data_IF_350873491806
#
_entry.id   IF_350873491806
#
_cell.length_a   1.000
_cell.length_b   1.000
_cell.length_c   1.000
_cell.angle_alpha   90.00
_cell.angle_beta   90.00
_cell.angle_gamma   90.00
#
_symmetry.space_group_name_H-M   'P 1'
#
loop_
_entity.id
_entity.type
_entity.pdbx_description
1 polymer ?
#
# COMPACT_ATOMS: atom_id res chain seq x y z
N UNK A 1 -0.26 19.31 1.56
CA UNK A 1 1.34 18.40 1.68
C UNK A 1 2.42 19.09 1.79
N UNK A 2 2.74 20.09 2.77
CA UNK A 2 3.88 20.97 3.27
C UNK A 2 4.78 20.25 4.19
N UNK A 3 4.47 19.44 5.02
CA UNK A 3 4.99 19.07 5.71
C UNK A 3 5.21 17.70 6.11
N UNK A 4 5.92 16.69 5.39
CA UNK A 4 6.39 15.45 5.17
C UNK A 4 7.63 14.98 5.89
N UNK A 5 8.01 13.69 5.96
CA UNK A 5 9.32 13.25 5.95
C UNK A 5 9.46 12.39 4.70
N UNK A 6 10.83 13.22 3.74
CA UNK A 6 11.10 12.94 2.98
C UNK A 6 11.40 11.71 2.33
N UNK A 7 10.97 10.78 1.24
CA UNK A 7 11.10 9.55 1.01
C UNK A 7 10.19 8.63 1.71
N UNK A 8 9.37 9.22 2.62
CA UNK A 8 8.06 8.16 3.06
C UNK A 8 6.66 8.73 2.11
N UNK A 9 5.87 7.51 1.86
CA UNK A 9 4.79 7.61 1.12
C UNK A 9 3.61 6.55 1.65
N UNK A 10 2.75 7.09 1.86
CA UNK A 10 1.99 5.93 2.43
C UNK A 10 0.16 6.47 1.94
N UNK A 11 0.21 5.40 1.67
CA UNK A 11 -1.15 5.07 0.14
C UNK A 11 -1.92 4.30 0.74
N UNK A 12 -3.62 4.72 0.21
CA UNK A 12 -4.55 3.91 0.96
C UNK A 12 -5.74 3.73 -0.66
N UNK A 13 -5.60 2.35 -0.61
CA UNK A 13 -6.42 1.98 -1.73
C UNK A 13 -8.12 1.52 -1.31
N UNK A 14 -8.84 2.16 -1.60
CA UNK A 14 -10.15 1.27 -1.31
C UNK A 14 -10.68 0.25 -2.53
N UNK A 15 -11.36 -0.23 -1.88
CA UNK A 15 -11.67 -2.07 -2.47
C UNK A 15 -10.13 -2.53 -2.91
N UNK A 16 -9.13 -2.52 -2.04
CA UNK A 16 -7.78 -3.43 -2.77
C UNK A 16 -7.96 -3.75 -1.39
N UNK A 17 -7.21 -5.14 -1.11
CA UNK A 17 -6.31 -5.42 0.14
C UNK A 17 -4.86 -5.51 0.13
N UNK A 18 -4.22 -4.86 1.33
CA UNK A 18 -2.68 -4.61 1.03
C UNK A 18 -1.91 -6.00 1.10
N UNK A 19 -2.55 -6.81 1.96
CA UNK A 19 -1.48 -8.04 1.40
C UNK A 19 -1.02 -8.24 0.27
N UNK A 20 -2.81 -8.11 -0.34
CA UNK A 20 -2.80 -8.89 -1.85
C UNK A 20 -1.68 -7.96 -2.76
N UNK A 21 -1.34 -6.55 -2.13
CA UNK A 21 -0.62 -5.69 -2.94
C UNK A 21 0.76 -5.96 -2.61
N UNK A 22 1.34 -6.51 -1.25
CA UNK A 22 2.28 -6.38 -0.84
C UNK A 22 2.59 -7.73 -1.68
N UNK A 23 2.05 -8.69 -1.74
CA UNK A 23 2.79 -10.58 -2.38
C UNK A 23 2.91 -10.04 -4.09
N UNK A 24 1.85 -9.35 -4.26
CA UNK A 24 1.99 -8.87 -6.00
C UNK A 24 3.38 -8.17 -6.63
N UNK A 25 3.70 -7.14 -5.58
CA UNK A 25 4.86 -6.10 -5.65
C UNK A 25 5.89 -7.18 -5.34
N UNK A 26 6.19 -7.83 -4.08
CA UNK A 26 7.10 -8.70 -3.98
C UNK A 26 7.19 -9.92 -4.94
N UNK A 27 6.38 -10.52 -5.77
CA UNK A 27 6.26 -11.47 -7.14
C UNK A 27 6.97 -10.35 -7.80
N UNK A 28 7.35 -9.21 -8.02
CA UNK A 28 7.88 -7.76 -9.15
C UNK A 28 9.02 -7.50 -8.84
N UNK A 29 9.46 -8.27 -7.52
CA UNK A 29 10.62 -7.64 -6.98
C UNK A 29 11.16 -6.26 -6.20
N UNK A 30 9.90 -5.96 -5.92
CA UNK A 30 9.46 -4.41 -5.33
C UNK A 30 9.20 -4.96 -3.68
N UNK A 31 10.27 -4.67 -2.58
CA UNK A 31 9.85 -4.45 -1.26
C UNK A 31 9.27 -3.32 -0.71
N UNK A 32 7.87 -3.83 -0.45
CA UNK A 32 6.46 -2.48 0.25
C UNK A 32 6.51 -2.99 1.74
N UNK A 33 5.28 -2.02 2.27
CA UNK A 33 4.95 -2.44 3.50
C UNK A 33 3.39 -2.06 3.98
N UNK A 34 2.80 -3.02 4.66
CA UNK A 34 1.64 -2.71 4.61
C UNK A 34 1.25 -2.57 6.13
N UNK A 35 -0.08 -1.85 6.32
CA UNK A 35 -0.47 -1.57 7.79
C UNK A 35 0.04 -1.24 8.75
N UNK A 36 0.52 -1.94 10.34
CA UNK A 36 1.39 -1.22 11.09
C UNK A 36 2.61 -1.62 10.94
N UNK A 37 2.94 -1.88 9.72
CA UNK A 37 4.66 -2.06 9.56
C UNK A 37 5.02 -3.94 9.93
N UNK A 38 4.33 -4.43 10.84
CA UNK A 38 4.88 -5.94 12.07
C UNK A 38 3.81 -6.66 11.25
N UNK A 39 3.83 -7.66 10.30
CA UNK A 39 3.51 -8.68 10.12
C UNK A 39 2.91 -9.21 11.45
N UNK A 40 2.06 -8.91 12.71
CA UNK A 40 0.97 -10.16 13.15
C UNK A 40 0.67 -11.04 12.68
N UNK A 41 0.65 -12.14 12.88
CA UNK A 41 -0.49 -12.96 11.97
C UNK A 41 -1.81 -13.38 12.35
N UNK A 42 -2.81 -11.67 12.34
CA UNK A 42 -3.90 -11.45 12.82
C UNK A 42 -3.73 -10.16 11.17
N UNK A 43 -4.84 -10.73 10.80
CA UNK A 43 -5.25 -9.50 9.68
C UNK A 43 -6.62 -7.93 10.14
N UNK A 44 -5.13 -7.41 11.22
CA UNK A 44 -6.22 -6.29 11.91
C UNK A 44 -5.68 -5.25 11.11
N UNK A 45 -6.20 -4.07 11.08
CA UNK A 45 -6.23 -2.92 10.28
C UNK A 45 -5.22 -2.27 11.52
N UNK A 46 -3.96 -1.23 10.38
CA UNK A 46 -3.33 -0.75 11.16
C UNK A 46 -3.61 0.56 12.07
N UNK A 47 -3.60 -0.01 13.69
CA UNK A 47 -3.95 0.55 14.73
C UNK A 47 -3.22 1.98 14.88
N UNK A 48 -2.41 2.86 13.98
CA UNK A 48 -2.19 4.06 13.97
C UNK A 48 -3.11 4.50 12.96
N UNK A 49 -3.52 3.95 12.18
CA UNK A 49 -4.66 4.51 10.74
C UNK A 49 -6.10 4.57 11.40
N UNK A 50 -6.56 3.75 12.44
CA UNK A 50 -7.31 3.38 13.19
C UNK A 50 -7.44 4.74 14.27
N UNK A 51 -6.31 4.53 14.69
CA UNK A 51 -6.12 6.42 15.48
C UNK A 51 -6.49 7.77 14.76
N UNK A 52 -5.93 7.78 13.64
CA UNK A 52 -6.24 8.74 12.97
C UNK A 52 -7.62 9.14 12.41
N UNK A 53 -8.31 7.89 12.89
CA UNK A 53 -10.26 8.36 12.50
C UNK A 53 -10.43 7.82 11.37
N UNK A 54 -9.49 6.92 10.43
CA UNK A 54 -9.73 6.00 9.76
C UNK A 54 -11.00 4.98 9.75
N UNK A 55 -12.17 5.16 9.14
CA UNK A 55 -12.95 3.58 9.07
C UNK A 55 -12.03 2.01 9.10
N UNK A 56 -12.23 1.09 9.53
CA UNK A 56 -11.33 -0.20 9.44
C UNK A 56 -11.44 -0.42 7.90
N UNK A 57 -12.30 -0.28 7.09
CA UNK A 57 -12.75 -0.85 5.77
C UNK A 57 -11.61 -0.04 5.05
N UNK A 58 -10.82 1.12 5.31
CA UNK A 58 -10.32 2.03 4.59
C UNK A 58 -8.79 1.85 4.86
N UNK A 59 -8.41 1.16 5.87
CA UNK A 59 -7.13 0.87 6.71
C UNK A 59 -6.52 -0.71 6.12
N UNK A 60 -7.61 -1.35 5.42
CA UNK A 60 -7.02 -2.66 4.75
C UNK A 60 -6.05 -2.47 3.94
N UNK A 61 -6.30 -1.53 2.33
CA UNK A 61 -5.43 -1.15 1.57
C UNK A 61 -4.67 -0.50 1.92
N UNK A 62 -3.81 -0.46 2.87
CA UNK A 62 -2.77 0.84 3.03
C UNK A 62 -1.77 0.01 2.29
N UNK A 63 -1.20 0.92 1.62
CA UNK A 63 0.64 0.59 1.02
C UNK A 63 1.67 1.70 1.74
N UNK A 64 2.63 1.00 2.07
CA UNK A 64 3.97 2.38 2.70
C UNK A 64 5.08 1.86 1.96
N UNK A 65 5.60 3.23 1.14
CA UNK A 65 6.90 2.74 0.93
C UNK A 65 8.01 4.08 1.23
N UNK A 66 9.08 3.05 1.63
CA UNK A 66 10.14 4.11 1.82
C UNK A 66 11.44 4.19 0.94
N UNK A 67 11.81 5.50 0.46
CA UNK A 67 12.44 5.30 -0.44
C UNK A 67 13.90 5.70 0.33
N UNK A 68 15.12 6.04 -0.12
CA UNK A 68 16.01 5.97 0.08
C UNK A 68 17.30 6.49 -0.55
N UNK A 69 18.65 6.69 -0.28
CA UNK A 69 19.51 7.51 -1.31
C UNK A 69 20.15 6.85 -2.40
N UNK A 70 19.80 5.72 -2.39
CA UNK A 70 20.30 4.39 -3.88
C UNK A 70 19.28 4.42 -4.57
N UNK A 71 17.61 4.66 -4.00
CA UNK A 71 16.78 4.76 -5.54
C UNK A 71 16.46 5.84 -6.51
N UNK A 72 16.57 5.21 -7.73
CA UNK A 72 16.60 5.80 -8.78
C UNK A 72 15.02 6.64 -9.31
N UNK A 73 15.10 7.39 -10.12
CA UNK A 73 14.08 7.54 -10.97
C UNK A 73 13.30 6.54 -12.02
N UNK A 74 14.19 5.89 -12.55
CA UNK A 74 13.70 4.78 -13.43
C UNK A 74 12.95 3.45 -12.54
N UNK A 75 13.47 3.39 -11.15
CA UNK A 75 13.11 2.66 -10.26
C UNK A 75 11.52 3.15 -9.73
N UNK A 76 11.60 4.30 -9.10
CA UNK A 76 10.29 5.22 -9.01
C UNK A 76 9.12 4.41 -10.23
N UNK A 77 9.60 4.76 -11.11
CA UNK A 77 8.46 4.52 -12.49
C UNK A 77 7.93 3.59 -12.77
N UNK A 78 9.17 2.46 -12.26
CA UNK A 78 8.88 0.79 -12.78
C UNK A 78 7.99 0.25 -11.50
N UNK A 79 8.11 1.10 -10.33
CA UNK A 79 7.04 0.81 -8.91
C UNK A 79 6.13 1.53 -9.53
N UNK A 80 5.86 2.80 -9.57
CA UNK A 80 4.21 3.86 -9.88
C UNK A 80 3.85 2.78 -10.85
N UNK A 81 4.61 2.53 -11.83
CA UNK A 81 3.09 1.44 -13.15
C UNK A 81 2.77 0.01 -12.52
N UNK A 82 3.82 -0.93 -11.86
CA UNK A 82 3.33 -1.84 -11.29
C UNK A 82 2.32 -1.91 -10.24
N UNK A 83 2.10 -0.75 -9.42
CA UNK A 83 1.28 -0.35 -8.53
C UNK A 83 0.17 -0.15 -8.91
N UNK A 84 0.13 0.53 -10.24
CA UNK A 84 -0.98 0.63 -11.09
C UNK A 84 -1.67 -0.30 -11.65
N UNK A 85 -0.94 -1.48 -12.10
CA UNK A 85 -1.89 -2.55 -12.69
C UNK A 85 -1.98 -3.77 -11.51
N UNK A 86 -1.47 -3.55 -10.69
CA UNK A 86 -1.60 -4.26 -8.79
C UNK A 86 -3.24 -4.12 -8.88
N UNK A 87 -3.42 -2.55 -8.99
CA UNK A 87 -4.45 -1.63 -7.94
C UNK A 87 -6.02 -2.19 -9.08
N UNK A 88 -5.33 -2.01 -10.27
CA UNK A 88 -6.48 -2.05 -11.41
C UNK A 88 -6.87 -3.69 -11.28
N UNK A 89 -5.90 -4.55 -11.24
CA UNK A 89 -6.29 -6.44 -11.31
C UNK A 89 -6.89 -6.51 -9.87
N UNK A 90 -6.66 -5.93 -8.87
CA UNK A 90 -7.47 -6.54 -7.64
C UNK A 90 -8.80 -5.24 -7.36
N UNK A 91 -8.59 -4.36 -7.99
CA UNK A 91 -10.16 -4.07 -8.12
C UNK A 91 -10.95 -4.69 -8.82
N UNK A 92 -10.38 -5.10 -9.81
CA UNK A 92 -11.67 -6.25 -10.83
C UNK A 92 -12.42 -7.15 -10.49
N UNK A 93 -11.37 -7.91 -9.38
CA UNK A 93 -11.62 -9.14 -8.52
C UNK A 93 -12.55 -8.80 -7.42
N UNK A 94 -12.72 -7.68 -6.77
CA UNK A 94 -13.16 -7.02 -5.42
C UNK A 94 -14.41 -7.24 -5.41
N UNK A 95 -15.05 -8.24 -4.22
CA UNK A 95 -16.82 -8.09 -4.39
C UNK A 95 -17.53 -6.49 -3.56
N UNK A 96 -16.15 -5.82 -2.95
CA UNK A 96 -17.01 -4.56 -2.62
C UNK A 96 -16.41 -3.47 -3.91
N UNK A 97 -15.72 -3.52 -5.34
CA UNK A 97 -15.41 -2.53 -6.15
C UNK A 97 -16.68 -2.37 -7.09
N UNK A 98 -17.92 -3.45 -6.78
CA UNK A 98 -19.19 -3.64 -7.93
C UNK A 98 -20.54 -2.91 -7.63
N UNK A 99 -19.98 -1.24 -6.31
CA UNK A 99 -21.03 -0.01 -6.10
C UNK A 99 -21.05 0.52 -7.05
#
# INVERSE_FOLDING_TARGET
MKRRLPGSLNFGFSHVEGESLLLYLDSKGIAVSTGSACSSHKLEPSHVLLSLGLPPVKCHGSLRITMGRSNTEEEADYVGECIIEAVERFRGISALGRE
#
